data_IF_406061705865
#
_entry.id   IF_406061705865
#
_cell.length_a   1.000
_cell.length_b   1.000
_cell.length_c   1.000
_cell.angle_alpha   90.00
_cell.angle_beta   90.00
_cell.angle_gamma   90.00
#
_symmetry.space_group_name_H-M   'P 1'
#
loop_
_entity.id
_entity.type
_entity.pdbx_description
1 polymer ?
#
# COMPACT_ATOMS: atom_id res chain seq x y z
N UNK A 1 6.67 1.96 -15.06
CA UNK A 1 6.68 0.50 -14.57
C UNK A 1 5.81 -0.07 -15.81
N UNK A 2 6.00 -1.40 -15.93
CA UNK A 2 5.20 -2.45 -16.42
C UNK A 2 3.56 -2.07 -16.22
N UNK A 3 2.76 -2.02 -16.92
CA UNK A 3 1.56 -2.18 -16.93
C UNK A 3 1.08 -3.15 -16.22
N UNK A 4 1.56 -4.53 -16.24
CA UNK A 4 1.67 -6.07 -15.60
C UNK A 4 1.38 -5.69 -14.27
N UNK A 5 2.33 -4.69 -13.48
CA UNK A 5 2.03 -4.92 -11.94
C UNK A 5 1.37 -3.66 -11.88
N UNK A 6 0.53 -2.75 -12.32
CA UNK A 6 -0.28 -1.82 -12.21
C UNK A 6 -1.88 -2.80 -11.86
N UNK A 7 -1.69 -4.11 -11.92
CA UNK A 7 -2.81 -4.81 -12.20
C UNK A 7 -2.74 -6.67 -10.87
N UNK A 8 -1.74 -5.92 -9.46
CA UNK A 8 -1.46 -7.06 -8.61
C UNK A 8 -2.71 -7.22 -8.09
N UNK A 9 -3.94 -6.33 -7.78
CA UNK A 9 -5.29 -7.43 -7.55
C UNK A 9 -5.72 -8.00 -8.74
N UNK A 10 -5.60 -8.22 -9.89
CA UNK A 10 -6.03 -9.22 -10.85
C UNK A 10 -5.82 -10.38 -11.34
N UNK A 11 -4.67 -10.34 -10.47
CA UNK A 11 -4.33 -11.72 -10.26
C UNK A 11 -5.06 -12.64 -8.84
N UNK A 12 -5.56 -14.10 -9.24
CA UNK A 12 -5.57 -14.73 -8.26
C UNK A 12 -4.86 -14.78 -7.22
N UNK A 13 -5.54 -14.22 -5.94
CA UNK A 13 -4.18 -14.30 -4.48
C UNK A 13 -4.76 -15.43 -3.89
N UNK A 14 -3.39 -16.13 -3.29
CA UNK A 14 -3.15 -17.50 -2.12
C UNK A 14 -3.48 -16.89 -0.94
N UNK A 15 -4.20 -16.80 0.07
CA UNK A 15 -4.26 -16.88 1.27
C UNK A 15 -2.75 -16.94 2.24
N UNK A 16 -2.07 -16.05 2.76
CA UNK A 16 -1.19 -16.27 3.34
C UNK A 16 -1.64 -16.66 4.92
N UNK A 17 -1.81 -17.65 5.62
CA UNK A 17 -2.50 -18.09 6.60
C UNK A 17 -1.23 -17.67 7.80
N UNK A 18 -0.16 -17.48 7.97
CA UNK A 18 0.76 -17.24 8.81
C UNK A 18 0.75 -15.44 9.02
N UNK A 19 0.65 -14.94 9.79
CA UNK A 19 0.35 -13.88 10.31
C UNK A 19 1.96 -13.19 10.71
N UNK A 20 2.81 -13.46 11.06
CA UNK A 20 3.71 -13.12 11.32
C UNK A 20 4.64 -13.13 9.61
N UNK A 21 3.98 -13.42 8.98
CA UNK A 21 4.35 -13.06 7.28
C UNK A 21 4.31 -12.00 7.13
N UNK A 22 2.74 -11.81 6.92
CA UNK A 22 1.82 -11.23 6.92
C UNK A 22 2.45 -9.79 7.32
N UNK A 23 3.14 -9.69 8.35
CA UNK A 23 3.43 -8.85 9.13
C UNK A 23 4.32 -8.13 8.67
N UNK A 24 5.61 -8.75 8.68
CA UNK A 24 6.58 -8.30 8.17
C UNK A 24 7.00 -8.17 6.64
N UNK A 25 6.10 -8.59 5.86
CA UNK A 25 5.69 -8.41 4.57
C UNK A 25 5.53 -7.07 4.61
N UNK A 26 4.43 -6.11 5.23
CA UNK A 26 3.94 -4.93 6.24
C UNK A 26 5.28 -4.01 6.47
N UNK A 27 5.96 -4.28 7.45
CA UNK A 27 6.90 -3.66 7.84
C UNK A 27 8.31 -3.51 6.71
N UNK A 28 8.37 -4.26 6.03
CA UNK A 28 9.50 -4.34 5.00
C UNK A 28 8.44 -3.20 3.51
N UNK A 29 7.56 -3.07 3.62
CA UNK A 29 6.90 -2.06 2.94
C UNK A 29 6.47 -0.56 3.05
N UNK A 30 6.52 -1.02 4.59
CA UNK A 30 6.70 0.18 5.36
C UNK A 30 8.29 1.06 4.94
N UNK A 31 8.99 0.69 5.44
CA UNK A 31 10.62 0.55 5.43
C UNK A 31 10.52 1.68 3.96
N UNK A 32 9.93 0.43 2.80
CA UNK A 32 10.32 1.03 1.06
C UNK A 32 9.18 2.46 1.28
N UNK A 33 8.41 2.55 1.80
CA UNK A 33 7.42 4.02 1.66
C UNK A 33 8.07 4.82 2.34
N UNK A 34 8.85 4.90 3.20
CA UNK A 34 9.63 6.27 4.20
C UNK A 34 10.26 7.01 2.88
N UNK A 35 10.85 5.98 1.84
CA UNK A 35 11.14 7.08 0.91
C UNK A 35 10.61 7.87 0.45
N UNK A 36 10.77 8.73 -0.88
CA UNK A 36 9.92 9.85 -1.31
C UNK A 36 9.58 8.97 -2.87
N UNK A 37 10.61 8.27 -2.83
CA UNK A 37 10.59 7.52 -4.51
C UNK A 37 10.19 6.36 -4.65
N UNK A 38 10.64 5.00 -3.35
CA UNK A 38 9.77 4.41 -3.07
C UNK A 38 8.27 4.26 -2.78
N UNK A 39 7.61 5.50 -2.20
CA UNK A 39 6.20 6.06 -1.71
C UNK A 39 5.61 6.39 -3.49
N UNK A 40 6.76 7.36 -4.63
CA UNK A 40 5.97 7.05 -5.72
C UNK A 40 5.82 6.24 -6.15
N UNK A 41 6.79 5.03 -6.22
CA UNK A 41 6.60 3.28 -7.14
C UNK A 41 5.73 2.78 -6.24
N UNK A 42 5.16 2.71 -4.96
CA UNK A 42 3.99 2.05 -4.27
C UNK A 42 2.79 2.88 -5.35
N UNK A 43 2.48 4.19 -5.20
CA UNK A 43 1.74 4.60 -6.15
C UNK A 43 1.40 4.20 -6.78
N UNK A 44 2.28 4.29 -8.02
CA UNK A 44 2.18 3.58 -9.43
C UNK A 44 2.04 2.30 -9.46
N UNK A 45 1.91 1.54 -8.14
CA UNK A 45 1.28 0.14 -8.69
C UNK A 45 -0.13 0.24 -8.18
N UNK A 46 -0.62 1.16 -7.73
CA UNK A 46 -2.25 1.36 -6.84
C UNK A 46 -2.08 0.67 -5.36
N UNK A 47 -0.22 1.01 -5.17
CA UNK A 47 -0.41 0.27 -3.65
C UNK A 47 -1.59 0.90 -2.75
N UNK A 48 -1.97 2.41 -2.67
CA UNK A 48 -2.45 2.51 -1.38
C UNK A 48 -4.50 1.30 -1.61
N UNK A 49 -4.53 1.30 -2.61
CA UNK A 49 -5.67 0.17 -2.98
C UNK A 49 -5.58 -1.17 -2.55
N UNK A 50 -3.97 -1.69 -2.73
CA UNK A 50 -3.49 -2.37 -2.35
C UNK A 50 -3.66 -2.84 -0.84
N UNK A 51 -3.20 -1.68 -0.17
CA UNK A 51 -3.50 -2.18 1.39
C UNK A 51 -4.85 -2.16 2.08
N UNK A 52 -5.87 -1.27 1.13
CA UNK A 52 -6.84 -0.91 1.52
C UNK A 52 -7.46 -2.49 1.38
N UNK A 53 -7.21 -3.47 0.27
CA UNK A 53 -8.43 -4.86 0.28
C UNK A 53 -7.80 -5.56 1.10
N UNK A 54 -6.44 -5.40 1.75
CA UNK A 54 -5.17 -6.55 2.66
C UNK A 54 -5.96 -6.22 3.93
N UNK A 55 -6.33 -5.21 4.30
CA UNK A 55 -6.95 -4.48 5.51
C UNK A 55 -8.48 -5.07 5.70
N UNK A 56 -8.95 -4.98 4.52
CA UNK A 56 -10.38 -5.20 4.52
C UNK A 56 -10.82 -6.72 4.78
N UNK A 57 -9.97 -7.31 4.21
CA UNK A 57 -10.17 -8.94 4.95
C UNK A 57 -9.03 -9.19 5.84
N UNK A 58 -8.27 -8.72 7.17
CA UNK A 58 -7.43 -8.63 7.86
C UNK A 58 -8.03 -8.61 8.73
N UNK A 59 -8.49 -9.93 10.03
CA UNK A 59 -8.74 -10.02 10.89
C UNK A 59 -7.81 -10.18 12.77
N UNK A 60 -6.46 -10.55 12.25
CA UNK A 60 -5.03 -10.20 13.06
C UNK A 60 -4.82 -9.19 13.66
N UNK A 61 -5.27 -8.76 15.05
CA UNK A 61 -4.97 -7.26 15.39
C UNK A 61 -3.36 -6.64 14.70
N UNK A 62 -2.20 -7.82 15.21
CA UNK A 62 -0.98 -7.19 15.01
C UNK A 62 -0.69 -6.82 13.53
N UNK A 63 -1.39 -7.40 12.35
CA UNK A 63 -1.10 -7.10 11.36
C UNK A 63 -2.30 -5.65 10.80
N UNK A 64 -3.58 -5.74 11.52
CA UNK A 64 -4.35 -4.57 11.19
C UNK A 64 -3.10 -3.08 11.90
N UNK A 65 -2.94 -3.65 12.83
CA UNK A 65 -1.63 -2.05 13.31
C UNK A 65 -0.59 -2.04 12.18
N UNK A 66 -0.33 -2.53 12.07
CA UNK A 66 1.01 -2.46 10.87
C UNK A 66 0.22 -2.28 9.55
N UNK A 67 -0.68 -2.23 8.97
CA UNK A 67 -1.50 -1.78 7.99
C UNK A 67 -1.88 -0.04 8.32
N UNK A 68 -2.23 0.03 9.45
CA UNK A 68 -2.87 1.49 9.97
C UNK A 68 -1.34 2.03 10.25
N UNK A 69 -0.13 1.68 10.29
CA UNK A 69 1.35 2.31 10.39
C UNK A 69 1.44 2.62 8.81
N UNK A 70 1.72 1.88 7.87
CA UNK A 70 1.69 2.44 6.80
C UNK A 70 0.61 3.34 6.03
N UNK A 71 -0.18 2.73 6.55
CA UNK A 71 -1.68 4.20 6.13
C UNK A 71 -1.40 5.42 6.45
N UNK A 72 -0.96 5.61 7.58
CA UNK A 72 -0.51 6.71 8.16
C UNK A 72 0.80 7.84 7.12
N UNK A 73 1.44 6.94 6.23
CA UNK A 73 2.22 7.68 5.69
C UNK A 73 1.69 8.16 4.40
N UNK A 74 0.53 7.58 4.15
CA UNK A 74 -0.29 7.69 3.19
C UNK A 74 -1.38 9.20 2.93
N UNK A 75 -1.95 9.31 3.99
CA UNK A 75 -2.72 9.94 4.44
C UNK A 75 -2.34 11.73 4.60
N UNK A 76 -1.17 12.14 4.84
CA UNK A 76 -0.60 13.35 5.09
C UNK A 76 0.10 14.05 3.73
N UNK A 77 0.52 13.04 3.01
CA UNK A 77 0.79 13.92 1.57
C UNK A 77 0.05 13.63 0.18
N UNK A 78 -0.79 12.98 0.35
CA UNK A 78 -1.41 12.98 -0.96
C UNK A 78 -2.55 13.94 -1.77
N UNK A 79 -2.78 14.69 -0.88
CA UNK A 79 -3.50 16.13 -0.84
C UNK A 79 -2.76 17.29 -1.71
N UNK A 80 -1.36 17.12 -2.07
CA UNK A 80 -0.24 18.41 -2.31
C UNK A 80 -0.09 17.69 -3.60
N UNK A 81 -0.45 16.99 -4.53
CA UNK A 81 -0.31 16.15 -6.18
C UNK A 81 -1.18 16.49 -6.68
N UNK A 82 -2.86 16.59 -6.50
CA UNK A 82 -4.02 16.31 -7.13
C UNK A 82 -4.19 17.69 -7.33
N UNK A 83 -4.11 18.80 -6.84
CA UNK A 83 -4.86 20.24 -7.20
C UNK A 83 -3.61 20.74 -8.16
N UNK A 84 -2.81 20.47 -8.73
CA UNK A 84 -2.24 21.48 -9.44
C UNK A 84 -2.64 20.96 -11.27
N UNK A 85 -3.53 20.13 -11.69
CA UNK A 85 -4.15 20.06 -12.86
C UNK A 85 -5.35 20.82 -12.74
N UNK A 86 -5.42 22.48 -13.01
CA UNK A 86 -6.68 23.06 -13.62
C UNK A 86 -6.58 23.79 -14.79
N UNK A 87 -6.15 23.33 -15.78
CA UNK A 87 -5.81 24.66 -16.88
C UNK A 87 -6.68 26.07 -16.79
N UNK A 88 -6.19 26.72 -16.87
CA UNK A 88 -6.30 27.78 -17.45
C UNK A 88 -7.31 28.31 -18.78
#
# INVERSE_FOLDING_TARGET
>A
MPLELASALSHEREAVEDSEIRQQALEAIYMIIMQDDGRKSFWSVNGPRILQVGYEDEEDPKVMEAYELIGSLLVGKGEVEQEQHKPQ
#
